data_IF_748155343712
#
_entry.id   IF_748155343712
#
_cell.length_a   1.000
_cell.length_b   1.000
_cell.length_c   1.000
_cell.angle_alpha   90.00
_cell.angle_beta   90.00
_cell.angle_gamma   90.00
#
_symmetry.space_group_name_H-M   'P 1'
#
loop_
_entity.id
_entity.type
_entity.pdbx_description
1 polymer ?
#
# COMPACT_ATOMS: atom_id res chain seq x y z
N UNK A 1 40.55 -16.92 1.23
CA UNK A 1 39.94 -17.07 2.38
C UNK A 1 39.59 -15.68 2.93
N UNK A 2 38.51 -15.33 3.40
CA UNK A 2 38.42 -13.62 3.66
C UNK A 2 38.46 -13.87 5.43
N UNK A 3 39.21 -13.69 6.37
CA UNK A 3 39.54 -13.33 7.58
C UNK A 3 39.14 -12.62 8.12
N UNK A 4 38.11 -12.03 7.95
CA UNK A 4 37.14 -10.91 8.84
C UNK A 4 36.53 -11.43 9.90
N UNK A 5 36.57 -10.90 11.11
CA UNK A 5 35.93 -11.49 12.36
C UNK A 5 34.51 -10.47 12.50
N UNK A 6 33.53 -11.80 12.26
CA UNK A 6 32.18 -10.77 12.01
C UNK A 6 31.87 -10.30 13.63
N UNK A 7 31.56 -9.27 13.54
CA UNK A 7 31.20 -8.47 14.62
C UNK A 7 31.51 -6.46 14.39
N UNK A 8 32.13 -6.44 13.65
CA UNK A 8 32.62 -4.99 13.23
C UNK A 8 31.53 -3.97 12.79
N UNK A 9 30.29 -3.64 13.46
CA UNK A 9 29.41 -2.52 13.10
C UNK A 9 30.24 -1.56 12.30
N UNK A 10 29.50 -1.64 10.81
CA UNK A 10 30.10 -0.84 9.46
C UNK A 10 29.81 0.41 10.22
N UNK A 11 31.33 1.13 10.22
CA UNK A 11 30.99 2.98 10.83
C UNK A 11 29.51 3.28 9.70
N UNK A 12 28.88 4.18 10.40
CA UNK A 12 27.95 5.25 9.76
C UNK A 12 28.35 5.56 8.40
N UNK A 13 27.86 5.96 7.01
CA UNK A 13 27.93 6.29 6.43
C UNK A 13 28.89 8.08 7.09
N UNK A 14 29.54 8.43 6.14
CA UNK A 14 30.43 10.11 6.61
C UNK A 14 29.22 11.35 6.20
N UNK A 15 28.56 10.82 5.23
CA UNK A 15 27.42 11.50 4.61
C UNK A 15 25.57 11.11 5.02
N UNK A 16 24.83 11.51 5.48
CA UNK A 16 23.54 11.34 5.75
C UNK A 16 22.84 11.93 4.25
N UNK A 17 22.15 10.98 3.82
CA UNK A 17 20.98 11.78 2.85
C UNK A 17 20.09 12.98 3.79
N UNK A 18 20.08 14.21 3.34
CA UNK A 18 19.52 15.11 3.95
C UNK A 18 17.87 14.88 2.89
N UNK A 19 17.96 14.37 1.48
CA UNK A 19 16.57 14.62 0.99
C UNK A 19 16.01 12.99 0.84
N UNK A 20 14.83 13.11 0.57
CA UNK A 20 14.28 11.96 0.21
C UNK A 20 14.32 11.52 -0.97
N UNK A 21 14.57 10.08 -1.79
CA UNK A 21 14.51 10.08 -3.01
C UNK A 21 13.45 10.44 -3.43
N UNK A 22 13.59 11.39 -4.61
CA UNK A 22 12.16 11.97 -5.64
C UNK A 22 12.68 11.36 -7.22
N UNK A 23 11.57 10.51 -7.70
CA UNK A 23 11.53 10.10 -9.15
C UNK A 23 11.19 11.24 -9.84
N UNK A 24 11.33 11.46 -11.29
CA UNK A 24 10.56 12.10 -12.57
C UNK A 24 9.45 12.02 -12.45
N UNK A 25 8.12 13.10 -11.92
CA UNK A 25 7.26 12.88 -12.12
C UNK A 25 6.46 12.32 -13.39
N UNK A 26 7.16 12.81 -14.15
CA UNK A 26 6.52 12.73 -15.78
C UNK A 26 6.69 11.33 -16.55
N UNK A 27 7.31 10.70 -15.67
CA UNK A 27 7.54 9.29 -16.10
C UNK A 27 6.57 7.94 -16.29
N UNK A 28 6.09 7.94 -17.43
CA UNK A 28 5.36 7.05 -17.89
C UNK A 28 4.65 5.51 -17.35
N UNK A 29 6.54 5.10 -17.23
CA UNK A 29 7.00 3.79 -16.56
C UNK A 29 6.63 3.52 -14.71
N UNK A 30 6.60 5.33 -14.00
CA UNK A 30 6.65 5.14 -12.64
C UNK A 30 5.06 4.98 -12.25
N UNK A 31 4.41 5.93 -13.28
CA UNK A 31 2.64 5.64 -13.34
C UNK A 31 1.98 4.69 -13.44
N UNK A 32 2.44 3.49 -14.75
CA UNK A 32 2.43 2.41 -14.39
C UNK A 32 2.25 1.74 -13.11
N UNK A 33 3.32 1.96 -12.95
CA UNK A 33 3.92 0.98 -11.19
C UNK A 33 3.23 1.47 -10.35
N UNK A 34 2.88 2.52 -9.66
CA UNK A 34 2.27 3.29 -8.92
C UNK A 34 0.83 3.08 -8.85
N UNK A 35 0.46 3.09 -10.20
CA UNK A 35 -1.48 2.50 -10.17
C UNK A 35 -1.62 0.61 -10.12
N UNK A 36 -0.63 0.03 -10.45
CA UNK A 36 -0.75 -1.17 -9.64
C UNK A 36 -1.32 -1.42 -8.40
N UNK A 37 -2.54 -2.82 -8.51
CA UNK A 37 -2.47 -2.46 -6.77
C UNK A 37 -1.51 -3.58 -6.12
N UNK A 38 -1.86 -3.41 -4.77
CA UNK A 38 -1.35 -4.60 -4.05
C UNK A 38 -1.87 -5.62 -3.11
N UNK A 39 -1.81 -6.85 -3.23
CA UNK A 39 -3.17 -7.41 -2.80
C UNK A 39 -2.44 -8.45 -2.65
N UNK A 40 -3.59 -9.61 -1.34
CA UNK A 40 -3.48 -10.88 -0.79
C UNK A 40 -2.15 -10.91 -0.24
N UNK A 41 -1.29 -9.93 -0.01
CA UNK A 41 0.06 -10.13 1.10
C UNK A 41 -0.34 -9.29 2.84
N UNK A 42 0.17 -9.67 3.57
CA UNK A 42 0.55 -8.99 4.78
C UNK A 42 1.01 -8.14 4.74
N UNK A 43 0.87 -7.14 5.76
CA UNK A 43 1.42 -5.67 5.72
C UNK A 43 2.73 -5.37 6.00
N UNK A 44 3.35 -6.62 6.50
CA UNK A 44 5.07 -6.38 6.03
C UNK A 44 5.64 -6.60 5.03
N UNK A 45 5.16 -7.24 4.31
CA UNK A 45 4.87 -7.60 2.67
C UNK A 45 4.60 -6.58 1.99
N UNK A 46 3.47 -5.82 2.40
CA UNK A 46 2.94 -4.49 1.22
C UNK A 46 4.24 -3.66 1.68
N UNK A 47 4.86 -3.64 3.19
CA UNK A 47 6.06 -2.40 3.40
C UNK A 47 6.87 -2.53 1.83
N UNK A 48 7.24 -3.54 1.84
CA UNK A 48 8.95 -3.98 0.94
C UNK A 48 7.83 -3.66 -0.28
N UNK A 49 7.20 -3.89 -0.96
CA UNK A 49 6.34 -3.67 -2.38
C UNK A 49 6.05 -2.19 -2.49
N UNK A 50 5.74 -1.41 -1.65
CA UNK A 50 5.62 -0.50 -1.29
C UNK A 50 6.94 0.48 -1.57
N UNK A 51 8.13 0.26 -1.05
CA UNK A 51 9.36 0.75 -0.98
C UNK A 51 9.73 0.38 -2.60
N UNK A 52 10.03 -0.94 -3.03
CA UNK A 52 10.46 -1.21 -4.31
C UNK A 52 9.77 -0.10 -4.96
N UNK A 53 8.17 -0.24 -4.94
CA UNK A 53 7.49 1.23 -6.01
C UNK A 53 8.02 2.26 -5.83
N UNK A 54 8.28 3.19 -4.66
CA UNK A 54 8.63 4.28 -4.20
C UNK A 54 10.44 4.58 -4.88
N UNK A 55 11.33 3.25 -5.01
CA UNK A 55 12.49 3.52 -4.85
C UNK A 55 12.92 2.86 -6.21
N UNK A 56 11.76 2.50 -7.63
CA UNK A 56 12.23 2.04 -8.99
C UNK A 56 12.42 0.55 -9.13
N UNK A 57 12.81 0.26 -7.71
CA UNK A 57 13.11 -1.45 -7.67
C UNK A 57 12.02 -2.28 -7.97
N UNK A 58 10.68 -1.83 -8.43
CA UNK A 58 9.81 -2.76 -8.93
C UNK A 58 9.36 -3.53 -10.16
N UNK A 59 9.80 -4.31 -10.17
CA UNK A 59 10.04 -5.25 -11.64
C UNK A 59 8.42 -5.88 -11.58
N UNK A 60 7.81 -5.82 -12.86
CA UNK A 60 6.70 -6.37 -13.29
C UNK A 60 6.90 -7.82 -13.68
N UNK A 61 6.01 -8.80 -13.89
CA UNK A 61 6.06 -10.01 -15.09
C UNK A 61 5.91 -9.53 -16.03
N UNK A 62 6.86 -10.37 -17.12
CA UNK A 62 6.22 -10.18 -18.09
C UNK A 62 5.75 -11.55 -18.69
N UNK A 63 5.59 -12.52 -18.08
CA UNK A 63 5.02 -13.63 -18.54
C UNK A 63 4.61 -14.21 -16.64
N UNK A 64 3.40 -15.21 -16.97
CA UNK A 64 2.80 -15.48 -14.97
C UNK A 64 4.26 -16.93 -14.84
N UNK A 65 3.77 -16.15 -13.72
CA UNK A 65 4.88 -17.37 -12.59
C UNK A 65 4.26 -18.71 -12.06
N UNK A 66 5.13 -19.44 -11.98
CA UNK A 66 4.69 -21.00 -11.57
C UNK A 66 4.19 -20.86 -9.80
N UNK A 67 3.01 -21.60 -9.88
CA UNK A 67 2.36 -21.79 -8.32
C UNK A 67 3.05 -22.39 -7.43
N UNK A 68 3.54 -21.98 -6.48
CA UNK A 68 4.63 -23.23 -5.56
C UNK A 68 3.20 -24.24 -4.83
N UNK A 69 1.98 -23.82 -4.76
CA UNK A 69 0.74 -24.73 -4.22
C UNK A 69 0.41 -25.74 -4.99
N UNK A 70 0.13 -25.37 -6.17
CA UNK A 70 -1.00 -25.64 -7.49
C UNK A 70 -0.08 -26.47 -8.11
N UNK A 71 1.37 -25.69 -8.88
CA UNK A 71 1.77 -25.67 -9.44
C UNK A 71 1.76 -25.26 -10.91
N UNK A 72 0.83 -24.63 -11.27
CA UNK A 72 0.13 -24.32 -12.63
C UNK A 72 1.27 -22.81 -12.86
N UNK A 73 1.15 -22.61 -14.12
CA UNK A 73 2.07 -21.04 -14.34
C UNK A 73 0.98 -19.72 -14.29
N UNK A 74 -0.31 -19.99 -12.95
CA UNK A 74 -1.21 -18.77 -12.80
C UNK A 74 -0.99 -17.36 -12.19
N UNK A 75 0.60 -17.16 -11.62
CA UNK A 75 0.76 -16.56 -10.49
C UNK A 75 0.95 -15.17 -11.40
N UNK A 76 -0.05 -14.45 -11.43
CA UNK A 76 -0.36 -12.66 -12.36
C UNK A 76 0.72 -11.25 -11.94
N UNK A 77 0.39 -11.70 -10.87
CA UNK A 77 1.16 -10.28 -9.66
C UNK A 77 2.73 -10.86 -9.42
N UNK A 78 3.38 -9.58 -9.54
CA UNK A 78 4.74 -9.74 -9.52
C UNK A 78 5.10 -10.06 -7.56
N UNK A 79 6.36 -10.78 -7.47
CA UNK A 79 6.60 -11.43 -5.99
C UNK A 79 5.69 -12.06 -5.67
N UNK A 80 4.70 -12.19 -6.31
CA UNK A 80 4.01 -13.66 -5.75
C UNK A 80 4.95 -14.73 -5.74
N UNK A 81 4.89 -15.75 -4.77
CA UNK A 81 5.27 -17.28 -4.90
C UNK A 81 3.58 -18.37 -4.92
N UNK A 82 2.95 -17.29 -4.63
CA UNK A 82 1.02 -18.96 -5.00
C UNK A 82 0.23 -17.76 -5.80
N UNK A 83 -0.50 -18.49 -6.69
CA UNK A 83 -1.52 -17.82 -6.94
C UNK A 83 -2.31 -17.33 -6.69
N UNK A 84 -3.51 -16.68 -6.76
CA UNK A 84 -4.61 -16.04 -5.96
C UNK A 84 -5.88 -16.63 -5.49
N UNK A 85 -5.97 -17.74 -6.19
CA UNK A 85 -6.78 -19.08 -5.96
C UNK A 85 -6.47 -19.39 -4.51
N UNK A 86 -4.94 -20.13 -4.51
CA UNK A 86 -4.47 -20.58 -3.43
C UNK A 86 -4.48 -19.83 -2.35
N UNK A 87 -4.02 -18.49 -2.63
CA UNK A 87 -3.90 -17.75 -1.45
C UNK A 87 -4.99 -17.39 -0.70
N UNK A 88 -6.79 -16.95 -2.05
CA UNK A 88 -7.09 -17.18 -0.41
C UNK A 88 -7.73 -18.24 -0.20
N UNK A 89 -7.89 -19.64 -0.47
CA UNK A 89 -8.47 -21.06 -0.30
C UNK A 89 -7.75 -21.34 1.07
N UNK A 90 -6.47 -20.94 1.25
CA UNK A 90 -5.55 -21.10 2.33
C UNK A 90 -5.24 -20.02 3.58
N UNK A 91 -6.06 -18.53 3.24
CA UNK A 91 -5.71 -17.80 4.08
C UNK A 91 -4.18 -17.19 4.19
N UNK A 92 -3.33 -17.34 3.04
CA UNK A 92 -2.25 -17.39 3.22
C UNK A 92 -1.64 -16.29 2.48
N UNK A 93 -0.64 -15.16 2.80
CA UNK A 93 -0.20 -14.62 2.51
C UNK A 93 0.93 -14.61 1.03
N UNK A 94 0.58 -14.34 -0.02
CA UNK A 94 1.05 -14.77 -1.43
C UNK A 94 2.25 -14.32 -1.42
N UNK A 95 2.81 -13.56 -0.79
CA UNK A 95 4.42 -13.35 -0.86
C UNK A 95 5.66 -14.33 0.24
N UNK A 96 4.68 -14.38 1.39
CA UNK A 96 5.96 -14.97 2.16
C UNK A 96 5.03 -16.18 2.80
N UNK A 97 3.92 -16.53 2.39
CA UNK A 97 3.48 -17.78 2.61
C UNK A 97 2.89 -18.28 4.24
N UNK A 98 2.87 -16.54 5.05
CA UNK A 98 2.51 -16.92 6.34
C UNK A 98 1.17 -16.66 6.71
N UNK A 99 0.69 -17.16 7.20
CA UNK A 99 -1.03 -17.42 7.61
C UNK A 99 -1.42 -15.85 7.95
N UNK A 100 -2.28 -15.25 7.60
CA UNK A 100 -3.16 -13.92 7.40
C UNK A 100 -3.67 -14.25 8.99
N UNK A 101 -3.21 -13.45 9.65
CA UNK A 101 -3.65 -13.00 10.99
C UNK A 101 -3.64 -11.89 11.43
N UNK A 102 -4.78 -11.51 10.24
CA UNK A 102 -5.09 -10.22 10.53
C UNK A 102 -6.59 -10.09 11.05
N UNK A 103 -6.74 -9.20 12.19
CA UNK A 103 -8.09 -9.08 12.71
C UNK A 103 -9.11 -8.38 11.94
N UNK A 104 -10.44 -9.13 11.91
CA UNK A 104 -11.71 -9.00 10.76
C UNK A 104 -11.68 -7.40 11.95
N UNK A 105 -11.60 -6.16 10.75
CA UNK A 105 -11.70 -4.34 11.60
C UNK A 105 -13.66 -5.15 11.68
N UNK A 106 -14.10 -5.28 12.82
CA UNK A 106 -15.85 -4.60 13.37
C UNK A 106 -16.08 -4.18 12.34
N UNK A 107 -17.50 -4.36 12.18
CA UNK A 107 -18.04 -3.19 11.49
C UNK A 107 -18.25 -2.05 12.24
N UNK A 108 -17.67 -1.16 11.67
CA UNK A 108 -18.16 0.24 12.29
C UNK A 108 -19.08 0.73 12.10
N UNK A 109 -20.51 0.31 12.83
CA UNK A 109 -21.57 1.00 12.43
C UNK A 109 -21.99 2.28 11.65
N UNK A 110 -22.27 2.75 10.82
CA UNK A 110 -22.54 3.36 10.08
C UNK A 110 -23.56 4.49 11.04
N UNK A 111 -22.99 5.20 11.96
CA UNK A 111 -23.67 6.11 12.70
C UNK A 111 -24.75 7.12 11.64
N UNK A 112 -25.94 6.57 11.66
CA UNK A 112 -27.04 6.60 10.79
C UNK A 112 -27.20 8.70 11.48
N UNK A 113 -26.63 9.43 10.33
CA UNK A 113 -26.85 10.40 10.60
C UNK A 113 -28.26 11.22 10.60
N UNK A 114 -29.24 10.94 11.78
CA UNK A 114 -30.09 11.66 12.13
C UNK A 114 -31.34 12.05 10.99
N UNK A 115 -32.02 11.47 10.27
CA UNK A 115 -32.80 12.01 8.89
C UNK A 115 -33.76 12.44 9.49
N UNK A 116 -34.20 12.84 11.01
CA UNK A 116 -35.46 12.67 11.90
C UNK A 116 -35.09 14.42 13.32
N UNK A 117 -33.88 15.06 13.04
CA UNK A 117 -33.72 16.07 13.67
C UNK A 117 -34.20 17.28 12.70
N UNK A 118 -35.07 17.35 11.98
CA UNK A 118 -35.95 18.58 11.57
C UNK A 118 -36.75 19.36 12.79
N UNK A 119 -36.81 20.25 12.39
CA UNK A 119 -37.79 21.35 13.01
C UNK A 119 -36.62 22.29 13.63
N UNK A 120 -37.16 23.86 14.05
CA UNK A 120 -37.41 24.80 12.70
C UNK A 120 -37.14 26.28 13.31
N UNK A 121 -36.82 27.31 12.47
CA UNK A 121 -37.23 28.70 12.74
C UNK A 121 -36.56 29.13 14.02
N UNK A 122 -35.41 29.81 13.48
CA UNK A 122 -35.45 31.51 13.94
C UNK A 122 -34.70 32.13 13.06
N UNK A 123 -35.75 33.39 12.71
CA UNK A 123 -35.75 34.51 11.81
C UNK A 123 -34.46 35.39 12.35
N UNK A 124 -33.62 35.75 11.26
CA UNK A 124 -32.25 37.04 11.11
C UNK A 124 -32.53 37.47 9.99
N UNK A 125 -33.54 38.30 9.93
CA UNK A 125 -33.80 39.87 9.20
C UNK A 125 -32.53 40.27 9.87
N UNK A 126 -32.08 41.29 8.93
CA UNK A 126 -31.36 42.71 9.70
C UNK A 126 -29.95 42.85 9.20
N UNK A 127 -29.45 42.66 8.16
CA UNK A 127 -28.17 43.76 7.52
C UNK A 127 -27.96 44.69 6.25
N UNK A 128 -28.83 45.99 7.03
CA UNK A 128 -28.71 46.90 6.32
C UNK A 128 -28.28 47.28 4.64
N UNK A 129 -28.79 47.70 4.06
CA UNK A 129 -28.75 48.08 3.05
C UNK A 129 -28.15 50.26 3.70
N UNK A 130 -26.65 50.21 4.06
CA UNK A 130 -26.31 51.49 3.66
C UNK A 130 -25.41 51.60 2.90
N UNK A 131 -24.60 52.17 1.64
CA UNK A 131 -24.56 53.35 1.40
C UNK A 131 -23.10 53.69 1.13
N UNK A 132 -22.68 53.56 -0.30
CA UNK A 132 -21.53 54.07 -0.44
C UNK A 132 -21.53 54.27 -2.12
N UNK A 133 -21.27 55.57 -2.84
CA UNK A 133 -21.43 56.15 -4.52
C UNK A 133 -20.12 55.10 -4.94
#
# INVERSE_FOLDING_TARGET
>A
MSTRRGGVTSRTPAHQNKFSFRHNKNSKKTEKIAAMPIYLVCERCRKKIEWKKKYRKYKPLTAPGKCVKCGNRNVKAAYHQICDECARANHICAMCLQAWNEPIPEPKETSSCCSSCCSSDEDYSDFDLDDFE
#
